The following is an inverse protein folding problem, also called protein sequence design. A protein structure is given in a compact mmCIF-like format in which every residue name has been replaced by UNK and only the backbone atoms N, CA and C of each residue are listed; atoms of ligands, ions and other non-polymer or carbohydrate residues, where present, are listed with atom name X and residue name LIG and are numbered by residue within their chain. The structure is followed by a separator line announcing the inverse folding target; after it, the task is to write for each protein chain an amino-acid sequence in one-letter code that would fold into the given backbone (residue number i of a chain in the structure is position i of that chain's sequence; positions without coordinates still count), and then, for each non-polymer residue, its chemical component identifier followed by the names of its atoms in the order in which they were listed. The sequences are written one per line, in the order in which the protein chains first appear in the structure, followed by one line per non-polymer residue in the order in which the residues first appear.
data_IF_772578865640
#
_entry.id   IF_772578865640
#
_cell.length_a   1.000
_cell.length_b   1.000
_cell.length_c   1.000
_cell.angle_alpha   90.00
_cell.angle_beta   90.00
_cell.angle_gamma   90.00
#
_symmetry.space_group_name_H-M   'P 1'
#
loop_
_entity.id
_entity.type
_entity.pdbx_description
1 polymer ?
#
# COMPACT_ATOMS: atom_id res chain seq x y z
N UNK A 1 -12.11 -2.09 6.27
CA UNK A 1 -11.69 -0.47 5.97
C UNK A 1 -10.74 -0.52 5.08
N UNK A 2 -10.69 0.70 4.81
CA UNK A 2 -9.02 1.24 3.69
C UNK A 2 -8.26 1.44 3.97
N UNK A 3 -7.48 1.44 3.62
CA UNK A 3 -5.43 1.82 3.98
C UNK A 3 -5.61 3.04 4.42
N UNK A 4 -5.10 3.22 5.82
CA UNK A 4 -4.65 4.61 6.48
C UNK A 4 -3.46 5.36 5.64
N UNK A 5 -4.14 7.01 5.64
CA UNK A 5 -2.61 7.72 4.53
C UNK A 5 -1.45 7.74 5.55
N UNK A 6 -1.40 7.36 6.22
CA UNK A 6 -0.02 6.95 6.71
C UNK A 6 0.85 5.95 6.70
N UNK A 7 0.06 4.66 6.66
CA UNK A 7 0.33 3.36 5.81
C UNK A 7 0.33 3.90 4.71
N UNK A 8 -0.22 4.27 3.56
CA UNK A 8 -0.08 4.48 2.45
C UNK A 8 1.16 5.27 2.29
N UNK A 9 1.45 6.38 2.94
CA UNK A 9 2.77 7.04 2.65
C UNK A 9 4.05 6.38 2.99
N UNK A 10 4.07 5.27 4.15
CA UNK A 10 4.61 4.65 4.75
C UNK A 10 5.35 3.42 3.22
N UNK A 11 4.59 3.15 2.59
CA UNK A 11 4.66 2.17 1.46
C UNK A 11 4.98 2.79 0.55
N UNK A 12 4.93 3.80 0.52
CA UNK A 12 5.09 4.75 -0.80
C UNK A 12 6.54 5.21 -0.27
N UNK A 13 7.06 5.40 0.70
CA UNK A 13 8.36 5.30 0.76
C UNK A 13 9.52 4.18 1.09
N UNK A 14 8.64 2.98 1.72
CA UNK A 14 9.24 2.00 1.82
C UNK A 14 9.63 0.96 -0.04
N UNK A 15 8.88 1.61 -0.65
CA UNK A 15 8.63 0.69 -1.75
C UNK A 15 8.95 1.62 -3.67
N UNK A 16 9.42 3.03 -2.93
CA UNK A 16 10.12 4.21 -3.84
C UNK A 16 11.27 3.92 -4.77
N UNK A 17 10.96 3.99 -5.74
CA UNK A 17 12.33 3.46 -6.75
C UNK A 17 13.19 4.61 -6.93
N UNK A 18 12.59 5.92 -6.53
CA UNK A 18 13.03 7.04 -6.51
C UNK A 18 13.14 8.43 -6.18
N UNK A 19 13.18 9.14 -5.44
CA UNK A 19 12.60 10.26 -5.00
C UNK A 19 11.40 10.85 -5.94
N UNK A 20 10.57 10.67 -5.05
CA UNK A 20 9.36 11.57 -5.50
C UNK A 20 8.66 10.49 -6.30
N UNK A 21 8.66 9.06 -6.43
CA UNK A 21 8.12 8.22 -7.49
C UNK A 21 6.41 7.52 -5.96
N UNK A 22 5.53 8.09 -7.00
CA UNK A 22 4.57 7.60 -6.18
C UNK A 22 3.44 6.95 -7.11
N UNK A 23 3.94 6.13 -8.37
CA UNK A 23 3.23 5.72 -8.87
C UNK A 23 3.69 4.64 -9.84
N UNK A 24 4.83 4.37 -9.75
CA UNK A 24 5.58 3.12 -9.99
C UNK A 24 4.78 2.13 -9.89
N UNK A 25 5.10 0.83 -10.63
CA UNK A 25 4.20 -0.43 -10.65
C UNK A 25 4.63 -1.19 -9.30
N UNK A 26 5.93 -1.32 -8.82
CA UNK A 26 6.88 -1.70 -7.50
C UNK A 26 5.26 -0.85 -6.16
N UNK A 27 5.36 0.66 -6.71
CA UNK A 27 4.34 1.28 -5.36
C UNK A 27 2.91 1.01 -5.53
N UNK A 28 2.55 0.72 -6.59
CA UNK A 28 1.16 0.53 -6.43
C UNK A 28 0.93 -0.78 -6.06
N UNK A 29 1.53 -1.94 -6.68
CA UNK A 29 1.45 -2.92 -5.45
C UNK A 29 1.57 -3.74 -4.69
N UNK A 30 2.18 -3.01 -3.83
CA UNK A 30 2.49 -2.80 -2.64
C UNK A 30 1.06 -2.18 -1.88
N UNK A 31 0.87 -1.01 -2.86
CA UNK A 31 0.00 -0.51 -1.87
C UNK A 31 -1.80 -1.50 -2.25
N UNK A 32 -1.92 -1.91 -3.45
CA UNK A 32 -2.73 -2.67 -3.46
C UNK A 32 -2.72 -4.63 -3.09
N UNK A 33 -1.14 -4.75 -2.65
CA UNK A 33 -1.14 -5.74 -1.35
C UNK A 33 -1.80 -5.80 -0.39
N UNK A 34 -1.35 -4.54 0.56
CA UNK A 34 -1.97 -4.38 1.40
C UNK A 34 -3.19 -3.83 1.90
N UNK A 35 -4.18 -3.63 0.67
CA UNK A 35 -5.54 -3.47 0.16
C UNK A 35 -6.34 -4.58 0.85
N UNK A 36 -6.03 -5.60 0.26
CA UNK A 36 -6.02 -6.90 -0.33
C UNK A 36 -6.10 -7.98 0.79
N UNK A 37 -4.76 -7.30 1.64
CA UNK A 37 -4.57 -7.70 3.15
C UNK A 37 -5.44 -7.39 4.39
N UNK A 38 -5.97 -6.39 4.27
CA UNK A 38 -6.75 -5.91 4.87
C UNK A 38 -8.08 -5.53 5.03
N UNK A 39 -8.45 -6.55 3.54
CA UNK A 39 -10.03 -6.89 2.97
C UNK A 39 -10.10 -8.26 3.55
N UNK A 40 -9.16 -9.23 3.18
CA UNK A 40 -8.95 -10.88 3.62
C UNK A 40 -9.31 -10.63 5.00
N UNK A 41 -8.32 -9.95 5.75
CA UNK A 41 -8.45 -10.23 7.22
C UNK A 41 -10.08 -9.43 7.76
N UNK A 42 -10.78 -8.76 7.42
CA UNK A 42 -12.35 -8.09 7.75
C UNK A 42 -13.04 -9.82 7.28
N UNK A 43 -12.81 -10.03 6.03
CA UNK A 43 -13.75 -11.46 5.59
C UNK A 43 -13.63 -12.49 6.96
N UNK A 44 -12.36 -12.45 7.47
CA UNK A 44 -12.00 -14.07 8.18
C UNK A 44 -12.51 -13.41 9.93
N UNK A 45 -13.56 -12.11 10.05
CA UNK A 45 -14.26 -11.60 11.28
C UNK A 45 -15.30 -11.74 10.99
#
# INVERSE_FOLDING_TARGET
MSITAERKQALIGEYATKSGDTGSPEVQVAILTERITNLTEHFKT
#
